data_IF_206137508001
#
_entry.id   IF_206137508001
#
_cell.length_a   1.000
_cell.length_b   1.000
_cell.length_c   1.000
_cell.angle_alpha   90.00
_cell.angle_beta   90.00
_cell.angle_gamma   90.00
#
_symmetry.space_group_name_H-M   'P 1'
#
loop_
_entity.id
_entity.type
_entity.pdbx_description
1 polymer ?
#
# COMPACT_ATOMS: atom_id res chain seq x y z
N UNK A 1 -9.21 10.20 -15.51
CA UNK A 1 -8.47 9.91 -14.79
C UNK A 1 -7.39 9.16 -14.04
N UNK A 2 -6.35 9.25 -13.67
CA UNK A 2 -5.39 7.94 -13.13
C UNK A 2 -5.49 7.94 -11.66
N UNK A 3 -5.94 6.71 -10.88
CA UNK A 3 -5.52 6.36 -9.57
C UNK A 3 -4.56 6.00 -9.29
N UNK A 4 -3.28 5.57 -8.42
CA UNK A 4 -2.27 5.31 -7.98
C UNK A 4 -1.94 4.78 -7.05
N UNK A 5 -2.12 3.56 -6.65
CA UNK A 5 -1.67 2.57 -5.77
C UNK A 5 -0.66 2.51 -5.10
N UNK A 6 0.07 2.92 -4.04
CA UNK A 6 1.23 2.87 -3.45
C UNK A 6 1.30 2.10 -2.28
N UNK A 7 2.45 1.12 -2.88
CA UNK A 7 2.82 0.07 -1.82
C UNK A 7 4.10 -0.26 -1.31
N UNK A 8 4.65 -0.70 -0.17
CA UNK A 8 6.39 -0.40 0.19
C UNK A 8 6.48 -2.03 0.32
N UNK A 9 8.18 -2.69 0.41
CA UNK A 9 8.44 -3.86 0.19
C UNK A 9 8.66 -4.10 2.07
N UNK A 10 8.62 -2.92 2.41
CA UNK A 10 9.55 -2.75 4.05
C UNK A 10 8.22 -2.36 5.16
N UNK A 11 7.65 -3.07 5.16
CA UNK A 11 6.34 -3.53 6.72
C UNK A 11 7.33 -2.87 7.77
N UNK A 12 8.65 -2.81 8.03
CA UNK A 12 9.37 -2.93 9.59
C UNK A 12 10.05 -1.58 9.51
N UNK A 13 9.63 -0.22 8.43
CA UNK A 13 10.43 0.72 8.52
C UNK A 13 9.78 1.78 9.31
N UNK A 14 10.46 2.35 10.53
CA UNK A 14 9.74 3.19 11.42
C UNK A 14 9.59 4.55 11.05
N UNK A 15 10.56 4.80 9.94
CA UNK A 15 9.69 6.22 9.07
C UNK A 15 8.38 6.12 8.63
N UNK A 16 8.18 5.08 7.55
CA UNK A 16 7.28 4.71 7.47
C UNK A 16 5.77 4.76 8.00
N UNK A 17 5.87 4.06 9.53
CA UNK A 17 4.86 4.01 10.48
C UNK A 17 4.74 5.38 11.23
N UNK A 18 5.48 5.97 11.50
CA UNK A 18 5.38 7.68 11.52
C UNK A 18 4.51 8.31 10.93
N UNK A 19 4.71 8.38 9.36
CA UNK A 19 4.49 9.09 7.59
C UNK A 19 2.83 8.54 7.87
N UNK A 20 2.58 7.23 7.73
CA UNK A 20 1.58 6.68 6.71
C UNK A 20 0.56 6.35 7.89
N UNK A 21 0.89 5.86 9.29
CA UNK A 21 0.01 4.77 9.77
C UNK A 21 -0.08 5.61 11.10
N UNK A 22 -0.39 7.07 11.51
CA UNK A 22 -1.05 7.83 12.55
C UNK A 22 0.08 7.67 13.62
N UNK A 23 1.60 8.22 13.44
CA UNK A 23 2.52 7.76 14.61
C UNK A 23 2.21 6.29 14.98
N UNK A 24 2.29 5.40 14.25
CA UNK A 24 2.55 4.39 15.14
C UNK A 24 1.30 3.91 15.46
N UNK A 25 0.18 4.64 15.42
CA UNK A 25 -1.14 4.25 16.21
C UNK A 25 -2.45 3.51 15.08
N UNK A 26 -2.31 3.52 14.05
CA UNK A 26 -3.05 2.52 12.84
C UNK A 26 -2.03 1.65 12.35
N UNK A 27 -2.60 1.09 11.17
CA UNK A 27 -2.54 -0.14 11.20
C UNK A 27 -1.26 -0.54 9.47
N UNK A 28 -1.22 -1.72 8.99
CA UNK A 28 -0.45 -1.82 7.58
C UNK A 28 -0.94 -3.49 6.80
N UNK A 29 -1.57 -3.39 5.71
CA UNK A 29 -2.25 -4.17 5.42
C UNK A 29 -1.26 -4.69 4.40
N UNK A 30 -1.18 -6.47 4.60
CA UNK A 30 0.30 -7.07 3.89
C UNK A 30 -0.46 -7.92 3.01
N UNK A 31 -0.17 -7.59 1.41
CA UNK A 31 -0.79 -8.18 0.27
C UNK A 31 0.21 -9.47 -0.29
N UNK A 32 -0.26 -10.53 -0.88
CA UNK A 32 0.32 -11.24 -2.02
C UNK A 32 0.82 -10.39 -2.59
N UNK A 33 2.47 -9.93 -2.78
CA UNK A 33 2.75 -9.08 -4.27
C UNK A 33 2.61 -10.54 -5.34
N UNK A 34 2.54 -11.83 -5.46
CA UNK A 34 2.34 -12.90 -6.35
C UNK A 34 1.01 -13.23 -6.77
N UNK A 35 0.04 -12.74 -5.82
CA UNK A 35 -1.31 -12.72 -6.94
C UNK A 35 -1.58 -12.40 -7.83
N UNK A 36 -2.49 -13.12 -9.16
CA UNK A 36 -2.79 -12.62 -10.25
C UNK A 36 -3.18 -10.97 -10.07
N UNK A 37 -4.20 -10.63 -8.99
CA UNK A 37 -4.88 -9.48 -9.06
C UNK A 37 -3.64 -8.36 -9.23
N UNK A 38 -2.78 -8.25 -8.77
CA UNK A 38 -0.81 -7.66 -8.91
C UNK A 38 -0.27 -7.58 -10.46
N UNK A 39 -0.68 -8.20 -11.21
CA UNK A 39 -0.67 -8.63 -12.97
C UNK A 39 -1.97 -8.75 -13.82
N UNK A 40 -2.55 -7.90 -13.61
CA UNK A 40 -3.94 -8.01 -15.01
C UNK A 40 -3.38 -6.96 -16.20
N UNK A 41 -2.25 -7.73 -16.90
CA UNK A 41 -1.84 -6.48 -17.85
C UNK A 41 -2.64 -6.94 -18.91
N UNK A 42 -3.39 -6.36 -19.99
CA UNK A 42 -4.03 -6.46 -21.23
C UNK A 42 -3.28 -7.02 -22.15
N UNK A 43 -2.40 -6.51 -22.29
CA UNK A 43 -0.98 -6.50 -23.39
C UNK A 43 0.34 -6.12 -22.75
N UNK A 44 1.48 -6.90 -23.80
CA UNK A 44 2.66 -6.54 -23.31
C UNK A 44 3.24 -4.60 -23.31
N UNK A 45 2.22 -4.44 -23.66
CA UNK A 45 2.14 -2.53 -23.57
C UNK A 45 1.53 -1.83 -22.28
N UNK A 46 0.68 -2.91 -21.74
CA UNK A 46 -0.03 -1.81 -20.75
C UNK A 46 0.83 -1.71 -19.64
N UNK A 47 0.27 -0.57 -19.29
CA UNK A 47 0.89 0.19 -18.10
C UNK A 47 0.23 0.30 -16.92
N UNK A 48 -1.04 -0.16 -17.08
CA UNK A 48 -2.07 0.05 -15.76
C UNK A 48 -2.23 -1.38 -15.16
N UNK A 49 -3.19 -1.35 -14.14
CA UNK A 49 -3.31 -2.88 -13.58
C UNK A 49 -2.24 -3.97 -13.06
N UNK A 50 -0.89 -3.74 -12.97
CA UNK A 50 0.13 -4.07 -12.82
C UNK A 50 1.20 -3.42 -11.46
N UNK A 51 1.59 -4.42 -11.33
CA UNK A 51 2.81 -3.88 -9.69
C UNK A 51 3.77 -2.83 -11.05
N UNK A 52 4.69 -2.34 -10.55
CA UNK A 52 6.09 -1.40 -11.20
C UNK A 52 6.64 -0.54 -9.87
N UNK A 53 7.70 -1.20 -9.86
CA UNK A 53 8.76 -0.22 -9.06
C UNK A 53 9.00 1.08 -9.18
N UNK A 54 8.94 2.02 -8.24
CA UNK A 54 9.17 3.60 -8.12
C UNK A 54 10.74 3.54 -8.46
N UNK A 55 11.35 4.27 -9.90
CA UNK A 55 12.75 5.00 -9.76
C UNK A 55 12.54 6.07 -9.50
N UNK A 56 14.08 5.97 -8.24
CA UNK A 56 14.02 7.37 -7.30
C UNK A 56 15.44 7.85 -7.72
N UNK A 57 15.59 8.99 -8.00
CA UNK A 57 16.25 10.38 -8.75
C UNK A 57 16.81 11.07 -7.95
N UNK A 58 18.16 11.94 -7.93
CA UNK A 58 18.67 12.84 -7.37
C UNK A 58 18.29 14.37 -7.87
N UNK A 59 17.59 13.93 -9.06
CA UNK A 59 17.11 15.29 -9.90
C UNK A 59 16.03 14.75 -10.39
N UNK A 60 15.42 16.11 -10.76
CA UNK A 60 13.83 16.11 -11.35
C UNK A 60 14.45 15.95 -12.98
N UNK A 61 13.45 14.95 -13.63
CA UNK A 61 13.58 14.97 -14.64
C UNK A 61 13.96 16.23 -15.48
N UNK A 62 14.00 16.26 -17.04
CA UNK A 62 14.72 17.55 -17.97
C UNK A 62 13.17 17.20 -18.53
N UNK A 63 13.11 18.73 -19.39
CA UNK A 63 11.82 18.84 -20.27
C UNK A 63 12.02 17.79 -21.56
N UNK A 64 13.41 17.15 -21.85
CA UNK A 64 13.66 16.44 -22.90
C UNK A 64 13.15 14.84 -22.41
N UNK A 65 12.92 14.85 -21.60
CA UNK A 65 12.60 13.33 -20.48
C UNK A 65 10.72 13.05 -20.76
N UNK A 66 10.07 14.32 -21.05
CA UNK A 66 8.86 14.32 -21.22
C UNK A 66 8.49 13.64 -22.15
N UNK A 67 9.37 13.68 -23.04
CA UNK A 67 8.65 12.16 -24.52
C UNK A 67 8.14 10.95 -23.83
N UNK A 68 8.31 10.35 -22.48
CA UNK A 68 7.89 9.47 -21.79
C UNK A 68 6.62 9.41 -21.60
N UNK A 69 5.85 8.22 -21.48
CA UNK A 69 4.46 8.14 -21.21
C UNK A 69 4.12 8.73 -20.21
N UNK A 70 2.73 9.09 -19.97
CA UNK A 70 1.86 9.83 -18.84
C UNK A 70 2.30 8.85 -17.33
N UNK A 71 2.03 7.44 -17.52
CA UNK A 71 2.37 6.36 -16.21
C UNK A 71 3.98 6.58 -15.91
N UNK A 72 4.82 6.40 -16.54
CA UNK A 72 6.35 6.64 -16.16
C UNK A 72 6.48 7.55 -15.40
N UNK A 73 5.79 8.55 -15.74
CA UNK A 73 6.35 9.82 -14.69
C UNK A 73 5.81 9.65 -13.20
N UNK A 74 4.72 9.46 -13.00
CA UNK A 74 4.51 8.28 -12.08
C UNK A 74 4.71 7.45 -11.10
N UNK A 75 5.90 6.85 -12.27
CA UNK A 75 6.74 5.95 -11.26
C UNK A 75 8.40 6.96 -10.61
N UNK A 76 8.24 7.88 -11.15
CA UNK A 76 9.47 8.82 -10.58
C UNK A 76 9.56 9.53 -8.82
N UNK A 77 10.14 9.10 -8.18
CA UNK A 77 10.60 9.51 -6.94
C UNK A 77 11.45 10.26 -6.69
N UNK A 78 11.82 11.65 -5.60
CA UNK A 78 13.22 11.54 -5.11
C UNK A 78 14.09 10.85 -4.10
N UNK A 79 15.20 10.34 -4.35
CA UNK A 79 15.96 9.43 -3.87
C UNK A 79 15.70 9.50 -2.05
N UNK A 80 15.60 10.93 -1.57
CA UNK A 80 15.64 11.26 -0.37
C UNK A 80 14.36 10.29 0.30
N UNK A 81 13.40 9.62 -0.13
CA UNK A 81 12.31 8.28 0.11
C UNK A 81 12.93 7.53 -0.21
N UNK A 82 14.04 7.13 -1.07
CA UNK A 82 14.43 5.82 -1.48
C UNK A 82 14.36 4.76 -0.32
N UNK A 83 13.93 5.41 0.78
CA UNK A 83 13.75 4.25 1.88
C UNK A 83 12.37 3.37 2.49
N UNK A 84 11.13 4.25 1.29
CA UNK A 84 10.32 3.74 1.01
C UNK A 84 9.97 2.41 0.31
N UNK A 85 10.74 2.02 -0.32
CA UNK A 85 11.32 1.07 -1.58
C UNK A 85 9.70 0.68 -2.24
N UNK A 86 9.05 1.42 -2.67
CA UNK A 86 7.81 1.89 -3.45
C UNK A 86 7.37 1.12 -4.55
N UNK A 87 6.15 0.34 -4.55
CA UNK A 87 5.76 -0.15 -5.74
C UNK A 87 4.22 0.46 -6.11
N UNK A 88 4.14 0.60 -7.31
CA UNK A 88 2.76 1.30 -7.62
C UNK A 88 1.89 0.56 -8.70
N UNK A 89 0.97 0.67 -8.78
CA UNK A 89 -0.06 0.35 -9.74
C UNK A 89 -0.90 1.08 -9.88
N UNK A 90 -0.82 1.88 -11.21
CA UNK A 90 -1.39 2.61 -11.85
C UNK A 90 -3.15 2.16 -12.29
N UNK A 91 -4.35 2.76 -12.24
CA UNK A 91 -5.79 1.97 -12.64
C UNK A 91 -6.29 3.15 -13.24
N UNK A 92 -7.17 2.87 -14.38
CA UNK A 92 -8.58 4.13 -14.47
C UNK A 92 -9.72 4.43 -13.25
N UNK A 93 -9.76 5.44 -13.06
CA UNK A 93 -11.08 6.03 -11.96
C UNK A 93 -12.08 5.68 -12.10
N UNK A 94 -11.99 5.54 -13.43
CA UNK A 94 -13.37 4.91 -14.65
C UNK A 94 -13.74 3.70 -14.25
N UNK A 95 -12.71 2.92 -13.94
CA UNK A 95 -13.09 1.38 -13.62
C UNK A 95 -13.17 0.86 -12.12
N UNK A 96 -13.58 1.86 -11.34
CA UNK A 96 -13.89 2.14 -9.97
C UNK A 96 -14.71 1.10 -9.68
N UNK A 97 -15.09 0.45 -8.71
CA UNK A 97 -16.50 -0.65 -8.17
C UNK A 97 -17.51 0.18 -7.71
N UNK A 98 -17.07 1.22 -7.08
CA UNK A 98 -17.91 2.26 -6.07
C UNK A 98 -17.36 3.30 -6.00
N UNK A 99 -18.34 4.66 -6.25
CA UNK A 99 -17.79 6.01 -6.11
C UNK A 99 -18.79 6.86 -5.06
N UNK A 100 -18.36 7.48 -4.34
CA UNK A 100 -18.64 8.52 -3.46
C UNK A 100 -18.47 9.86 -3.82
N UNK A 101 -19.66 10.42 -4.52
CA UNK A 101 -19.74 11.79 -5.32
C UNK A 101 -20.25 12.57 -4.25
N UNK A 102 -20.76 12.03 -3.18
CA UNK A 102 -21.32 13.29 -1.90
C UNK A 102 -20.04 14.28 -1.31
N UNK A 103 -18.94 13.94 -1.70
CA UNK A 103 -17.89 14.49 -0.51
C UNK A 103 -16.82 15.29 -2.39
N UNK A 104 -16.12 16.36 -2.27
CA UNK A 104 -15.62 16.59 -2.90
C UNK A 104 -13.81 16.75 -2.29
N UNK A 105 -12.73 16.26 -3.44
CA UNK A 105 -13.51 15.89 -4.06
C UNK A 105 -13.95 14.16 -4.18
N UNK A 106 -14.12 13.24 -4.80
CA UNK A 106 -15.39 11.57 -5.19
C UNK A 106 -14.00 10.66 -4.63
N UNK A 107 -14.72 10.65 -4.04
CA UNK A 107 -14.02 8.68 -3.57
C UNK A 107 -13.89 7.64 -4.27
N UNK A 108 -13.11 7.15 -4.67
CA UNK A 108 -12.98 5.92 -5.92
C UNK A 108 -12.56 5.01 -5.44
N UNK A 109 -13.43 3.57 -4.86
CA UNK A 109 -13.18 2.01 -4.18
C UNK A 109 -12.86 1.52 -5.23
N UNK A 110 -11.34 0.32 -5.14
CA UNK A 110 -11.27 -0.59 -6.23
C UNK A 110 -11.68 -1.78 -5.44
N UNK A 111 -12.47 -2.86 -5.45
CA UNK A 111 -12.39 -4.45 -4.51
C UNK A 111 -11.14 -4.80 -4.94
N UNK A 112 -11.23 -5.67 -4.04
CA UNK A 112 -10.10 -6.52 -4.07
C UNK A 112 -10.11 -8.10 -3.62
N UNK A 113 -9.93 -9.05 -4.38
CA UNK A 113 -10.23 -10.73 -3.84
C UNK A 113 -9.57 -10.63 -2.29
N UNK A 114 -10.36 -11.42 -1.07
CA UNK A 114 -10.18 -11.69 0.31
C UNK A 114 -9.00 -12.25 -0.07
N UNK A 115 -8.38 -13.31 -0.97
CA UNK A 115 -6.85 -14.16 -0.57
C UNK A 115 -6.00 -13.58 -0.65
N UNK A 116 -5.83 -12.53 -1.48
CA UNK A 116 -4.96 -11.53 -2.04
C UNK A 116 -4.22 -11.08 -0.82
N UNK A 117 -5.30 -10.76 0.60
CA UNK A 117 -5.35 -10.40 1.47
C UNK A 117 -3.85 -11.22 2.69
N UNK A 118 -2.62 -11.05 3.34
CA UNK A 118 -2.37 -11.89 3.64
C UNK A 118 -2.32 -11.89 5.30
N UNK A 119 -1.75 -10.38 5.70
CA UNK A 119 -1.93 -10.12 7.37
C UNK A 119 -2.14 -8.44 7.25
N UNK A 120 -2.37 -8.31 8.43
CA UNK A 120 -2.78 -6.87 9.18
C UNK A 120 -1.80 -7.26 10.08
N UNK A 121 -1.26 -5.75 10.51
CA UNK A 121 -0.31 -5.40 11.22
C UNK A 121 -0.93 -4.58 12.12
N UNK A 122 -0.93 -4.38 13.04
CA UNK A 122 -1.41 -3.07 14.13
C UNK A 122 -0.37 -2.25 14.96
N UNK A 123 -0.18 -0.95 14.97
CA UNK A 123 0.59 -0.07 15.35
C UNK A 123 1.29 -0.46 17.00
N UNK A 124 2.45 -0.06 16.80
CA UNK A 124 2.95 -0.64 18.16
C UNK A 124 2.57 0.47 19.37
N UNK A 125 2.17 1.58 19.04
CA UNK A 125 0.95 2.50 19.90
C UNK A 125 -0.09 2.68 19.45
N UNK A 126 -0.85 1.95 19.20
CA UNK A 126 -1.95 1.29 18.94
C UNK A 126 -3.11 1.29 19.91
N UNK A 127 -3.69 2.19 20.09
CA UNK A 127 -5.02 1.63 21.63
C UNK A 127 -5.71 0.45 21.75
N UNK A 128 -5.80 -0.06 22.92
CA UNK A 128 -6.27 -1.24 22.94
C UNK A 128 -7.99 -1.74 22.25
N UNK A 129 -8.49 -0.19 22.44
CA UNK A 129 -9.87 -0.38 22.25
C UNK A 129 -10.07 -0.66 20.20
N UNK A 130 -8.80 0.21 19.52
CA UNK A 130 -8.59 -0.37 18.27
C UNK A 130 -8.34 -2.10 17.57
N UNK A 131 -7.13 -1.95 18.78
CA UNK A 131 -6.87 -3.30 18.82
C UNK A 131 -7.76 -4.42 18.59
N UNK A 132 -8.74 -3.94 19.42
CA UNK A 132 -9.98 -5.09 19.66
C UNK A 132 -10.57 -5.11 18.55
N UNK A 133 -11.20 -3.80 18.20
CA UNK A 133 -11.84 -3.64 17.31
C UNK A 133 -11.40 -4.39 15.89
N UNK A 134 -10.10 -4.44 15.20
CA UNK A 134 -9.53 -4.86 13.79
C UNK A 134 -9.50 -6.42 14.36
N UNK A 135 -9.29 -6.74 15.63
CA UNK A 135 -9.20 -8.64 15.53
C UNK A 135 -10.61 -9.28 15.65
N UNK A 136 -11.30 -8.07 16.47
CA UNK A 136 -13.35 -8.94 16.21
C UNK A 136 -13.40 -8.46 14.15
N UNK A 137 -13.13 -7.50 13.62
CA UNK A 137 -13.38 -7.06 12.15
C UNK A 137 -12.94 -8.50 11.48
N UNK A 138 -11.71 -8.68 11.74
CA UNK A 138 -11.32 -9.86 11.18
C UNK A 138 -11.60 -11.06 11.67
N UNK A 139 -12.00 -11.49 12.65
CA UNK A 139 -11.99 -13.07 13.03
C UNK A 139 -13.54 -12.84 13.33
N UNK A 140 -14.68 -12.51 12.45
CA UNK A 140 -15.55 -12.07 12.80
C UNK A 140 -16.23 -12.51 10.95
N UNK A 141 -15.08 -12.09 10.30
CA UNK A 141 -15.34 -12.28 8.94
C UNK A 141 -14.90 -13.98 8.53
N UNK A 142 -15.53 -14.46 7.94
CA UNK A 142 -14.72 -16.24 7.72
C UNK A 142 -14.22 -16.06 6.02
N UNK A 143 -14.33 -15.13 5.30
CA UNK A 143 -13.71 -14.84 3.67
C UNK A 143 -11.71 -13.91 4.49
N UNK A 144 -11.82 -14.00 5.70
CA UNK A 144 -10.51 -13.63 5.69
C UNK A 144 -10.17 -14.29 7.19
N UNK A 145 -10.59 -15.41 7.68
CA UNK A 145 -9.81 -16.82 8.39
C UNK A 145 -8.39 -16.68 8.42
N UNK A 146 -7.87 -16.77 6.94
CA UNK A 146 -6.42 -17.39 6.34
C UNK A 146 -5.72 -15.78 6.91
N UNK A 147 -5.87 -14.81 7.10
CA UNK A 147 -5.46 -13.72 7.27
C UNK A 147 -4.63 -13.38 8.86
N UNK A 148 -3.64 -13.05 9.20
CA UNK A 148 -2.32 -13.40 9.97
C UNK A 148 -2.71 -11.79 10.70
N UNK A 149 -3.13 -11.80 11.99
CA UNK A 149 -3.17 -10.79 12.74
C UNK A 149 -1.87 -10.79 13.65
N UNK A 150 -1.08 -8.97 13.15
CA UNK A 150 0.04 -8.79 14.38
C UNK A 150 0.06 -7.55 14.97
N UNK A 151 0.89 -7.95 16.38
CA UNK A 151 1.14 -6.49 17.07
C UNK A 151 2.37 -6.31 16.53
N UNK A 152 2.83 -4.71 16.19
CA UNK A 152 3.65 -4.45 16.21
C UNK A 152 4.50 -4.01 17.68
N UNK A 153 5.68 -4.12 17.47
CA UNK A 153 6.77 -3.82 18.47
C UNK A 153 7.69 -2.87 17.95
N UNK A 154 8.66 -2.19 18.61
CA UNK A 154 9.72 -1.25 18.23
C UNK A 154 11.07 -2.30 18.61
N UNK A 155 12.20 -2.53 17.94
CA UNK A 155 13.15 -4.05 18.18
C UNK A 155 13.87 -2.83 19.34
N UNK A 156 14.32 -3.66 20.37
CA UNK A 156 15.27 -2.92 21.59
C UNK A 156 17.11 -2.55 20.93
N UNK A 157 17.17 -3.24 20.06
CA UNK A 157 18.74 -3.57 19.23
C UNK A 157 18.86 -2.76 18.05
N UNK A 158 17.65 -2.86 17.13
CA UNK A 158 18.03 -1.87 16.10
C UNK A 158 16.56 -1.00 15.48
N UNK A 159 17.11 0.01 14.54
CA UNK A 159 16.06 1.01 14.05
C UNK A 159 14.96 0.42 13.27
N UNK A 160 13.93 -0.22 13.43
CA UNK A 160 13.02 -1.07 12.80
C UNK A 160 11.95 -1.85 14.26
N UNK A 161 11.06 -1.68 12.84
CA UNK A 161 9.31 -2.82 13.86
C UNK A 161 10.10 -4.23 13.86
N UNK A 162 9.33 -4.96 14.99
CA UNK A 162 9.26 -6.47 15.38
C UNK A 162 7.87 -6.66 15.05
N UNK A 163 6.92 -7.87 15.02
CA UNK A 163 5.80 -8.64 14.90
C UNK A 163 5.75 -9.74 15.47
N UNK A 164 4.60 -9.52 16.28
CA UNK A 164 4.36 -10.76 16.89
C UNK A 164 2.45 -11.41 16.75
N UNK A 165 2.33 -12.23 16.35
CA UNK A 165 1.28 -13.11 15.58
C UNK A 165 -0.14 -12.91 17.06
N UNK A 166 -1.15 -12.66 17.02
CA UNK A 166 -1.92 -12.65 17.73
C UNK A 166 -3.36 -13.57 17.89
#
# INVERSE_FOLDING_TARGET
MIGVLSLTEKKDNLLMWSHYADSHRGFCIGFDSNHPFFNQKRSGKDEFYHLRKVVYLSRRPSKSMMDMDGTDLLLLKSDVWDYEQEWRMCSSLTDADVVFDSVSPSVHLFKFPCDVLKEVIIGANAGKEFLEKITNLIKQDSELSHVIIRLAGVSESEYRLTFTDL
#
